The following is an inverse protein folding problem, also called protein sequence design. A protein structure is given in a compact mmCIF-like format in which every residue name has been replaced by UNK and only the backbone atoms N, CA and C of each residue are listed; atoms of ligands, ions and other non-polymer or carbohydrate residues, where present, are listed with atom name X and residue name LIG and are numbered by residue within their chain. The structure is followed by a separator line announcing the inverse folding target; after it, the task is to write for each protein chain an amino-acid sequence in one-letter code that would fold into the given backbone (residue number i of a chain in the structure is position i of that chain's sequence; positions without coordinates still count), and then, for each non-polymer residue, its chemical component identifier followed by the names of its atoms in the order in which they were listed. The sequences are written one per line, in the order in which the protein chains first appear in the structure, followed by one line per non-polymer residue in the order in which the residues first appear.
data_IF_911907667523
#
_entry.id   IF_911907667523
#
_cell.length_a   1.000
_cell.length_b   1.000
_cell.length_c   1.000
_cell.angle_alpha   90.00
_cell.angle_beta   90.00
_cell.angle_gamma   90.00
#
_symmetry.space_group_name_H-M   'P 1'
#
loop_
_entity.id
_entity.type
_entity.pdbx_description
1 polymer ?
#
# COMPACT_ATOMS: atom_id res chain seq x y z
N UNK A 1 -6.92 -71.35 -7.24
CA UNK A 1 -6.35 -70.35 -8.13
C UNK A 1 -7.48 -68.99 -8.37
N UNK A 2 -7.89 -67.99 -7.21
CA UNK A 2 -8.47 -67.15 -7.33
C UNK A 2 -7.63 -65.48 -7.52
N UNK A 3 -8.09 -64.89 -8.28
CA UNK A 3 -6.69 -64.14 -8.15
C UNK A 3 -8.04 -62.87 -7.61
N UNK A 4 -7.81 -62.12 -6.51
CA UNK A 4 -8.25 -60.66 -5.78
C UNK A 4 -7.26 -60.01 -6.64
N UNK A 5 -8.58 -58.80 -7.10
CA UNK A 5 -8.31 -57.48 -7.58
C UNK A 5 -8.08 -56.63 -6.96
N UNK A 6 -7.20 -56.11 -6.35
CA UNK A 6 -7.22 -54.59 -5.38
C UNK A 6 -7.02 -53.37 -7.02
N UNK A 7 -8.86 -53.10 -6.48
CA UNK A 7 -9.25 -51.87 -6.94
C UNK A 7 -8.40 -50.72 -5.93
N UNK A 8 -7.13 -49.86 -6.70
CA UNK A 8 -6.57 -48.91 -6.00
C UNK A 8 -7.80 -47.77 -6.53
N UNK A 9 -8.29 -47.02 -5.20
CA UNK A 9 -9.35 -45.52 -5.38
C UNK A 9 -8.06 -44.53 -5.25
N UNK A 10 -7.62 -43.90 -7.04
CA UNK A 10 -6.99 -43.05 -6.96
C UNK A 10 -7.84 -41.71 -6.67
N UNK A 11 -7.31 -41.01 -5.16
CA UNK A 11 -7.80 -39.80 -4.77
C UNK A 11 -7.25 -38.98 -5.90
N UNK A 12 -7.67 -38.22 -6.80
CA UNK A 12 -7.57 -37.15 -7.27
C UNK A 12 -7.30 -36.12 -6.52
N UNK A 13 -6.07 -35.37 -6.13
CA UNK A 13 -5.71 -34.01 -5.72
C UNK A 13 -6.00 -33.86 -6.91
N UNK A 14 -6.99 -32.73 -6.66
CA UNK A 14 -7.41 -31.63 -7.66
C UNK A 14 -6.37 -30.50 -7.36
N UNK A 15 -5.26 -30.27 -8.60
CA UNK A 15 -4.44 -29.19 -8.65
C UNK A 15 -5.51 -28.21 -8.21
N UNK A 16 -5.88 -27.50 -7.12
CA UNK A 16 -6.06 -25.95 -7.51
C UNK A 16 -4.80 -25.31 -7.87
N UNK A 17 -5.58 -24.98 -9.21
CA UNK A 17 -4.25 -23.96 -9.86
C UNK A 17 -4.05 -23.22 -8.64
N UNK A 18 -2.61 -22.97 -8.57
CA UNK A 18 -2.27 -21.76 -8.09
C UNK A 18 -3.49 -20.29 -8.36
N UNK A 19 -4.07 -20.02 -7.30
CA UNK A 19 -4.68 -18.45 -7.83
C UNK A 19 -3.72 -18.08 -7.30
N UNK A 20 -3.53 -16.77 -8.05
CA UNK A 20 -2.83 -15.78 -8.06
C UNK A 20 -3.00 -15.20 -6.77
N UNK A 21 -2.47 -15.62 -5.57
CA UNK A 21 -3.67 -15.06 -4.52
C UNK A 21 -3.38 -13.21 -4.29
N UNK A 22 -2.32 -12.98 -5.10
CA UNK A 22 -2.05 -11.64 -4.96
C UNK A 22 -2.12 -10.90 -6.46
N UNK A 23 -3.23 -11.43 -7.44
CA UNK A 23 -3.89 -10.64 -8.59
C UNK A 23 -3.98 -9.47 -7.98
N UNK A 24 -3.50 -8.35 -8.80
CA UNK A 24 -4.12 -7.02 -8.70
C UNK A 24 -6.04 -6.70 -8.77
N UNK A 25 -6.21 -6.34 -7.84
CA UNK A 25 -7.80 -6.03 -8.26
C UNK A 25 -7.93 -4.53 -7.71
N UNK A 26 -8.61 -3.41 -8.50
CA UNK A 26 -9.04 -2.43 -8.20
C UNK A 26 -10.13 -2.65 -6.44
N UNK A 27 -10.16 -1.39 -5.95
CA UNK A 27 -10.78 -1.18 -4.81
C UNK A 27 -12.19 -1.30 -5.11
N UNK A 28 -13.19 -1.65 -4.45
CA UNK A 28 -14.78 -1.62 -4.73
C UNK A 28 -15.31 -0.26 -4.16
N UNK A 29 -16.15 0.77 -4.13
CA UNK A 29 -16.70 1.38 -3.51
C UNK A 29 -17.26 1.87 -1.82
N UNK A 30 -16.70 0.14 -1.51
CA UNK A 30 -16.72 0.07 0.04
C UNK A 30 -15.46 0.02 0.81
N UNK A 31 -14.58 -0.30 -0.23
CA UNK A 31 -13.08 -0.57 0.23
C UNK A 31 -12.54 0.73 0.59
N UNK A 32 -11.57 0.80 1.66
CA UNK A 32 -10.94 1.85 1.67
C UNK A 32 -9.11 1.78 1.74
N UNK A 33 -8.87 2.88 1.61
CA UNK A 33 -7.32 3.23 0.82
C UNK A 33 -7.20 4.27 1.56
N UNK A 34 -5.47 4.06 1.79
CA UNK A 34 -4.54 5.37 2.61
C UNK A 34 -3.87 6.46 1.86
N UNK A 35 -3.28 7.57 2.25
CA UNK A 35 -2.64 8.10 1.53
C UNK A 35 -0.80 7.36 1.24
N UNK A 36 -0.69 6.69 1.65
CA UNK A 36 0.31 5.69 1.37
C UNK A 36 0.27 4.87 0.01
N UNK A 37 0.74 4.63 -1.38
CA UNK A 37 0.75 4.31 -2.09
C UNK A 37 1.41 3.10 -1.60
N UNK A 38 2.42 2.46 -1.18
CA UNK A 38 2.58 1.37 -0.97
C UNK A 38 1.53 0.20 -0.15
N UNK A 39 0.94 0.68 1.10
CA UNK A 39 -0.58 0.08 1.93
C UNK A 39 -1.31 -0.12 0.91
N UNK A 40 -1.73 0.78 -0.42
CA UNK A 40 -2.78 0.83 -1.31
C UNK A 40 -2.20 -0.23 -1.96
N UNK A 41 -1.07 -0.41 -3.19
CA UNK A 41 -0.44 -1.68 -3.17
C UNK A 41 -1.04 -2.57 -2.89
N UNK A 42 0.12 -3.27 -1.73
CA UNK A 42 -0.50 -4.30 -0.87
C UNK A 42 -2.24 -4.82 -0.61
N UNK A 43 -2.89 -4.07 -0.06
CA UNK A 43 -4.62 -4.05 -0.42
C UNK A 43 -5.21 -4.26 -1.65
N UNK A 44 -4.93 -3.55 -2.80
CA UNK A 44 -4.77 -4.51 -3.89
C UNK A 44 -4.59 -5.58 -4.08
N UNK A 45 -3.77 -5.93 -3.87
CA UNK A 45 -2.67 -7.19 -4.74
C UNK A 45 -3.06 -7.99 -3.20
N UNK A 46 -4.00 -8.08 -2.18
CA UNK A 46 -4.77 -8.93 -1.06
C UNK A 46 -2.84 -9.03 -0.27
N UNK A 47 -2.03 -9.42 -0.44
CA UNK A 47 -1.39 -9.21 1.07
C UNK A 47 -1.45 -8.57 2.22
N UNK A 48 -2.58 -7.32 2.05
CA UNK A 48 -3.25 -6.84 3.41
C UNK A 48 -5.01 -7.34 2.64
N UNK A 49 -5.95 -7.64 3.73
CA UNK A 49 -7.61 -7.31 3.39
C UNK A 49 -7.58 -5.81 2.12
N UNK A 50 -7.86 -6.79 1.19
CA UNK A 50 -8.29 -5.61 0.26
C UNK A 50 -9.36 -4.60 -0.01
N UNK A 51 -10.60 -5.07 1.26
CA UNK A 51 -11.82 -4.32 2.25
C UNK A 51 -10.77 -2.87 2.92
N UNK A 52 -9.28 -3.27 2.92
CA UNK A 52 -8.23 -1.68 3.59
C UNK A 52 -8.99 -1.93 5.59
N UNK A 53 -9.73 -2.38 5.67
CA UNK A 53 -10.24 -2.36 6.93
C UNK A 53 -9.76 -3.66 7.86
N UNK A 54 -9.84 -2.93 9.40
CA UNK A 54 -9.31 -4.26 10.56
C UNK A 54 -7.40 -4.07 10.25
N UNK A 55 -7.22 -2.78 9.93
CA UNK A 55 -5.10 -4.06 9.46
C UNK A 55 -4.75 -3.83 10.84
N UNK A 56 -3.60 -4.29 11.20
CA UNK A 56 -2.88 -4.88 12.55
C UNK A 56 -1.29 -4.51 12.35
N UNK A 57 -0.15 -4.57 13.14
CA UNK A 57 0.93 -3.93 13.20
C UNK A 57 1.32 -5.25 12.36
N UNK A 58 1.24 -6.64 13.41
CA UNK A 58 1.66 -7.74 12.69
C UNK A 58 1.55 -8.13 10.71
N UNK A 59 0.03 -7.48 10.45
CA UNK A 59 -0.39 -7.97 9.28
C UNK A 59 0.35 -6.82 7.76
N UNK A 60 0.38 -5.51 9.28
CA UNK A 60 2.04 -4.72 8.30
C UNK A 60 2.81 -5.42 7.79
N UNK A 61 3.43 -5.64 8.76
CA UNK A 61 4.90 -6.43 9.01
C UNK A 61 4.82 -7.41 7.49
N UNK A 62 3.90 -8.50 7.86
CA UNK A 62 3.93 -9.53 7.19
C UNK A 62 3.98 -8.98 5.54
N UNK A 63 3.05 -8.21 5.51
CA UNK A 63 2.59 -7.70 3.73
C UNK A 63 3.62 -7.08 3.32
N UNK A 64 4.55 -5.99 4.46
CA UNK A 64 5.26 -5.77 3.66
C UNK A 64 7.12 -6.43 2.98
N UNK A 65 7.16 -7.50 3.95
CA UNK A 65 8.22 -8.58 3.72
C UNK A 65 7.76 -9.01 2.57
N UNK A 66 6.45 -9.76 2.51
CA UNK A 66 6.24 -10.84 1.30
C UNK A 66 6.03 -9.86 0.48
N UNK A 67 5.50 -8.94 0.21
CA UNK A 67 5.12 -7.89 -0.86
C UNK A 67 6.24 -6.82 -1.62
N UNK A 68 7.16 -6.34 -0.43
CA UNK A 68 8.29 -5.36 -0.77
C UNK A 68 9.73 -6.08 -0.52
N UNK A 69 9.58 -7.24 0.54
CA UNK A 69 10.59 -7.64 1.04
C UNK A 69 11.65 -6.42 1.95
N UNK A 70 10.63 -5.85 2.49
CA UNK A 70 10.80 -4.91 3.63
C UNK A 70 11.02 -5.63 5.01
N UNK A 71 11.78 -5.84 5.69
CA UNK A 71 12.43 -6.45 7.33
C UNK A 71 11.53 -5.54 8.12
N UNK A 72 11.29 -6.12 9.28
CA UNK A 72 10.21 -5.15 10.23
C UNK A 72 11.09 -4.20 11.00
N UNK A 73 12.21 -3.82 10.83
CA UNK A 73 12.78 -2.40 11.46
C UNK A 73 12.84 -1.83 10.15
N UNK A 74 12.03 -1.83 9.56
CA UNK A 74 12.26 -0.47 7.99
C UNK A 74 10.48 0.12 8.45
N UNK A 75 9.90 -0.77 8.84
CA UNK A 75 8.52 -0.20 9.25
C UNK A 75 7.76 -0.38 10.27
N UNK A 76 8.16 -1.13 11.56
CA UNK A 76 7.70 -0.99 12.27
C UNK A 76 7.10 0.14 13.30
N UNK A 77 7.92 1.56 13.01
CA UNK A 77 7.71 2.34 13.70
C UNK A 77 6.58 2.99 12.88
N UNK A 78 6.59 3.41 11.50
CA UNK A 78 5.72 3.66 11.15
C UNK A 78 4.16 3.17 11.15
N UNK A 79 4.00 1.99 11.34
CA UNK A 79 2.93 0.59 11.93
C UNK A 79 2.67 1.28 13.35
N UNK A 80 3.76 2.13 14.37
CA UNK A 80 3.07 1.79 15.43
C UNK A 80 2.68 3.16 15.27
N UNK A 81 2.94 4.46 14.92
CA UNK A 81 2.04 6.10 14.59
C UNK A 81 0.92 5.83 14.04
N UNK A 82 0.81 4.44 12.92
CA UNK A 82 -0.40 4.63 12.10
C UNK A 82 -1.44 3.83 13.32
N UNK A 83 -1.31 3.02 14.04
CA UNK A 83 -2.50 2.93 15.01
C UNK A 83 -3.23 4.17 15.93
N UNK A 84 -2.06 5.63 16.25
CA UNK A 84 -2.61 6.55 16.72
C UNK A 84 -3.32 7.09 16.01
N UNK A 85 -3.47 7.22 14.87
CA UNK A 85 -4.30 7.55 13.53
C UNK A 85 -6.19 6.35 13.68
N UNK A 86 -6.09 5.60 14.12
CA UNK A 86 -7.31 4.51 14.58
C UNK A 86 -8.19 4.52 15.77
N UNK A 87 -9.35 4.32 15.52
CA UNK A 87 -10.41 4.23 16.58
C UNK A 87 -10.47 3.46 17.26
N UNK A 88 -9.40 2.21 17.21
CA UNK A 88 -9.25 0.80 17.63
C UNK A 88 -7.84 0.39 18.18
N UNK A 89 -7.74 -0.04 19.56
CA UNK A 89 -6.53 -0.61 20.15
C UNK A 89 -5.57 -0.87 19.27
N UNK A 90 -5.39 -1.32 18.80
CA UNK A 90 -4.41 -2.76 17.86
C UNK A 90 -4.83 -2.56 16.46
N UNK A 91 -6.05 -2.13 15.94
CA UNK A 91 -5.87 -1.97 14.53
C UNK A 91 -6.25 -1.00 13.72
N UNK A 92 -6.13 -0.25 12.58
CA UNK A 92 -6.68 1.16 11.87
C UNK A 92 -7.15 0.33 10.37
N UNK A 93 -7.94 1.34 10.30
CA UNK A 93 -8.73 1.36 8.78
C UNK A 93 -7.75 2.28 8.10
N UNK A 94 -7.19 1.51 6.44
CA UNK A 94 -6.22 2.59 5.93
C UNK A 94 -6.86 4.02 5.69
N UNK A 95 -7.48 4.61 5.60
CA UNK A 95 -8.09 5.41 4.98
C UNK A 95 -8.02 6.79 6.76
N UNK A 96 -8.17 5.95 7.47
CA UNK A 96 -7.78 6.83 9.27
C UNK A 96 -6.25 7.46 8.82
N UNK A 97 -5.19 6.75 8.38
CA UNK A 97 -4.06 7.04 7.54
C UNK A 97 -3.95 8.89 6.72
N UNK A 98 -5.20 9.42 6.77
CA UNK A 98 -5.17 10.53 6.08
C UNK A 98 -5.73 11.77 7.22
N UNK A 99 -5.29 10.74 8.71
CA UNK A 99 -5.61 12.36 9.54
C UNK A 99 -3.86 13.25 9.52
N UNK A 100 -4.35 14.57 9.70
CA UNK A 100 -3.49 15.20 9.42
C UNK A 100 -2.30 15.62 10.55
N UNK A 101 -0.76 16.09 10.03
CA UNK A 101 -0.43 16.14 11.29
C UNK A 101 0.17 14.78 12.20
N UNK A 102 -0.03 13.70 12.12
CA UNK A 102 0.32 12.41 12.36
C UNK A 102 2.05 11.98 11.49
N UNK A 103 1.21 11.04 10.80
CA UNK A 103 1.86 10.76 9.40
C UNK A 103 2.06 11.66 8.38
N UNK A 104 0.72 11.72 8.18
CA UNK A 104 0.02 12.62 6.83
C UNK A 104 1.06 14.18 7.01
N UNK A 105 1.22 14.72 6.02
CA UNK A 105 1.55 15.43 5.97
C UNK A 105 1.80 16.45 4.48
N UNK A 106 1.87 17.80 4.36
CA UNK A 106 1.64 18.73 3.23
C UNK A 106 3.04 18.33 2.65
N UNK A 107 3.36 19.15 1.32
CA UNK A 107 3.96 18.64 0.11
C UNK A 107 4.36 17.60 -0.23
N UNK A 108 3.21 16.90 0.04
CA UNK A 108 2.86 15.61 -0.40
C UNK A 108 3.20 15.23 -1.93
N UNK A 109 4.04 14.04 -2.72
CA UNK A 109 4.47 13.81 -3.82
C UNK A 109 3.42 13.64 -4.62
N UNK A 110 2.15 13.11 -4.28
CA UNK A 110 0.92 12.60 -5.00
C UNK A 110 -0.58 13.48 -4.33
N UNK A 111 -0.62 14.17 -3.58
CA UNK A 111 -1.84 13.88 -2.94
C UNK A 111 -1.85 15.51 -2.35
N UNK A 112 -2.97 15.96 -2.20
CA UNK A 112 -3.15 17.71 -1.69
C UNK A 112 -2.51 17.95 -0.34
N UNK A 113 -2.48 19.03 -0.03
CA UNK A 113 -2.06 19.58 0.95
C UNK A 113 -3.56 19.84 2.05
N UNK A 114 -3.60 19.32 3.48
CA UNK A 114 -4.75 19.03 4.08
C UNK A 114 -5.16 20.24 4.05
N UNK A 115 -4.99 21.53 4.05
CA UNK A 115 -5.62 22.93 4.14
C UNK A 115 -6.42 22.79 2.92
N UNK A 116 -5.89 22.41 1.65
CA UNK A 116 -6.26 22.62 0.30
C UNK A 116 -7.30 21.73 -0.30
N UNK A 117 -7.80 20.82 0.72
CA UNK A 117 -8.67 20.06 0.74
C UNK A 117 -8.52 18.36 0.90
N UNK A 118 -8.36 17.76 -0.90
CA UNK A 118 -8.27 16.41 -0.24
C UNK A 118 -6.52 15.72 -0.24
N UNK A 119 -6.68 15.04 0.76
CA UNK A 119 -5.02 14.79 1.34
C UNK A 119 -5.09 13.12 1.25
N UNK A 120 -6.03 12.56 0.75
CA UNK A 120 -5.94 11.00 0.89
C UNK A 120 -5.67 10.54 -0.66
N UNK A 121 -6.69 10.94 -1.68
CA UNK A 121 -6.74 10.27 -3.18
C UNK A 121 -5.07 10.29 -4.00
N UNK A 122 -4.84 10.04 -4.86
CA UNK A 122 -3.76 10.71 -6.10
C UNK A 122 -4.62 11.44 -6.86
N UNK A 123 -3.67 12.12 -6.81
CA UNK A 123 -3.79 13.86 -7.69
C UNK A 123 -2.62 13.99 -8.78
N UNK A 124 -2.90 13.91 -10.20
CA UNK A 124 -2.26 13.62 -10.88
C UNK A 124 -1.65 15.10 -11.32
N UNK A 125 -2.15 16.08 -11.40
CA UNK A 125 -1.26 17.39 -11.49
C UNK A 125 -0.43 17.51 -10.57
N UNK A 126 -0.91 17.13 -9.23
CA UNK A 126 0.31 17.58 -8.04
C UNK A 126 2.12 16.06 -8.52
N UNK A 127 1.30 15.21 -8.79
CA UNK A 127 2.17 14.16 -9.36
C UNK A 127 2.89 14.50 -10.10
N UNK A 128 2.15 15.20 -11.54
CA UNK A 128 3.55 15.85 -12.59
C UNK A 128 4.81 16.39 -12.33
N UNK A 129 4.74 16.87 -10.87
CA UNK A 129 6.12 17.64 -10.85
C UNK A 129 7.12 15.79 -10.44
N UNK A 130 6.77 14.89 -10.13
CA UNK A 130 7.60 13.61 -10.14
C UNK A 130 7.90 13.05 -11.58
N UNK A 131 6.35 12.91 -12.18
CA UNK A 131 6.51 12.24 -13.39
C UNK A 131 6.98 12.48 -14.67
N UNK A 132 7.44 14.35 -14.56
CA UNK A 132 7.96 14.93 -15.60
C UNK A 132 9.83 15.53 -14.87
N UNK A 133 10.04 14.67 -13.58
CA UNK A 133 11.84 15.02 -12.80
C UNK A 133 12.67 14.13 -13.79
N UNK A 134 13.88 14.42 -13.74
CA UNK A 134 15.39 13.40 -14.25
C UNK A 134 14.98 13.40 -15.71
N UNK A 135 14.61 14.42 -17.03
CA UNK A 135 14.72 14.62 -18.12
C UNK A 135 15.62 14.31 -18.33
N UNK A 136 15.27 13.12 -19.72
CA UNK A 136 16.61 12.35 -20.59
C UNK A 136 17.11 10.82 -20.45
N UNK A 137 16.61 10.77 -19.18
CA UNK A 137 16.86 9.18 -18.92
C UNK A 137 15.04 8.48 -18.03
N UNK A 138 15.62 7.15 -18.25
CA UNK A 138 14.48 6.33 -17.66
C UNK A 138 13.91 6.36 -16.33
N UNK A 139 14.89 6.59 -15.30
CA UNK A 139 14.73 6.38 -14.23
C UNK A 139 14.52 7.92 -12.82
N UNK A 140 13.94 7.76 -11.93
CA UNK A 140 14.11 8.25 -10.50
C UNK A 140 15.16 7.87 -10.21
N UNK A 141 16.18 8.77 -9.12
CA UNK A 141 17.64 8.84 -8.82
C UNK A 141 16.68 9.70 -7.24
N UNK A 142 18.14 9.88 -6.84
CA UNK A 142 18.18 10.47 -5.38
C UNK A 142 18.39 11.77 -5.65
N UNK A 143 18.74 12.45 -6.91
CA UNK A 143 19.23 14.04 -7.25
C UNK A 143 17.88 14.60 -7.59
N UNK A 144 17.27 13.82 -8.35
CA UNK A 144 15.95 13.51 -8.77
C UNK A 144 14.95 13.96 -7.94
N UNK A 145 14.59 13.14 -6.97
CA UNK A 145 13.81 12.62 -5.43
C UNK A 145 14.01 14.30 -5.06
N UNK A 146 15.38 15.14 -4.86
CA UNK A 146 15.47 15.59 -3.98
C UNK A 146 15.11 16.84 -4.27
N UNK A 147 14.86 17.04 -5.61
CA UNK A 147 14.91 18.34 -6.50
C UNK A 147 13.25 18.11 -6.38
N UNK A 148 12.53 17.42 -6.63
CA UNK A 148 10.87 17.02 -6.17
C UNK A 148 10.42 17.45 -4.99
N UNK A 149 11.32 17.07 -3.71
CA UNK A 149 10.71 17.38 -2.73
C UNK A 149 10.80 18.68 -2.73
N UNK A 150 11.83 19.62 -2.59
CA UNK A 150 12.17 20.90 -2.89
C UNK A 150 11.18 21.99 -3.50
N UNK A 151 10.66 21.59 -5.23
CA UNK A 151 9.49 21.70 -5.76
C UNK A 151 8.32 21.45 -5.03
N UNK A 152 7.80 20.76 -4.60
CA UNK A 152 7.10 20.39 -3.89
C UNK A 152 6.81 21.05 -2.30
N UNK A 153 7.54 21.31 -1.59
CA UNK A 153 7.74 22.17 -0.78
C UNK A 153 7.10 23.77 -0.73
N UNK A 154 8.17 24.17 -1.78
CA UNK A 154 8.26 25.66 -2.53
C UNK A 154 6.51 25.88 -3.01
N UNK A 155 6.00 24.94 -3.28
CA UNK A 155 4.49 24.91 -4.48
C UNK A 155 3.93 25.23 -3.01
N UNK A 156 4.00 24.17 -1.89
CA UNK A 156 3.16 24.02 -0.71
C UNK A 156 2.99 25.56 0.21
N UNK A 157 3.86 26.42 -0.19
CA UNK A 157 4.35 27.01 0.91
C UNK A 157 3.54 28.61 -0.04
N UNK A 158 3.64 28.25 -1.51
CA UNK A 158 3.06 29.50 -1.80
C UNK A 158 1.67 29.87 -2.26
N UNK A 159 0.43 28.50 -1.38
CA UNK A 159 -0.65 28.42 -2.23
C UNK A 159 -1.67 28.33 -0.43
#
# INVERSE_FOLDING_TARGET
KASLILAAASLAYGSTGHQDDHEWRAPTATDVRSPCPGLNTLANHGYLPRNGKNISIPMMLDAALEGFNLGPDSIIQAAKFGLLSGNAPTTLDLDALALHSLIEHDASLSRGDFALGDNLHFNETIFSTLANSNPGVDYYNASSASMVQDQRLAISLAT
#
